data_IF_858962414894
#
_entry.id   IF_858962414894
#
_cell.length_a   1.000
_cell.length_b   1.000
_cell.length_c   1.000
_cell.angle_alpha   90.00
_cell.angle_beta   90.00
_cell.angle_gamma   90.00
#
_symmetry.space_group_name_H-M   'P 1'
#
loop_
_entity.id
_entity.type
_entity.pdbx_description
1 polymer ?
#
# COMPACT_ATOMS: atom_id res chain seq x y z
N UNK A 1 -30.71 3.61 -2.04
CA UNK A 1 -29.92 2.90 -3.51
C UNK A 1 -28.48 2.32 -3.54
N UNK A 2 -28.42 4.04 -2.70
CA UNK A 2 -26.09 4.11 -2.48
C UNK A 2 -26.14 2.84 -1.48
N UNK A 3 -26.63 2.24 -0.38
CA UNK A 3 -26.51 1.32 0.54
C UNK A 3 -26.27 -0.14 -0.32
N UNK A 4 -27.03 0.23 -1.62
CA UNK A 4 -27.21 -1.11 -2.51
C UNK A 4 -25.86 -1.52 -3.37
N UNK A 5 -24.91 -0.21 -3.49
CA UNK A 5 -23.91 -0.51 -4.50
C UNK A 5 -24.37 0.66 -5.68
N UNK A 6 -25.11 1.48 -5.91
CA UNK A 6 -25.39 2.66 -6.32
C UNK A 6 -24.04 3.61 -6.83
N UNK A 7 -23.10 3.86 -7.59
CA UNK A 7 -22.09 4.37 -7.71
C UNK A 7 -22.69 6.41 -7.39
N UNK A 8 -23.26 6.64 -7.90
CA UNK A 8 -24.12 7.54 -7.49
C UNK A 8 -25.73 7.79 -7.54
N UNK A 9 -25.89 8.91 -6.94
CA UNK A 9 -27.88 9.32 -7.21
C UNK A 9 -27.77 10.29 -7.89
N UNK A 10 -28.78 10.55 -9.13
CA UNK A 10 -29.22 12.05 -9.49
C UNK A 10 -30.91 12.40 -9.49
N UNK A 11 -31.40 13.16 -8.62
CA UNK A 11 -32.49 13.84 -8.62
C UNK A 11 -32.56 14.40 -10.27
N UNK A 12 -33.85 14.03 -10.31
CA UNK A 12 -34.45 14.65 -11.34
C UNK A 12 -35.53 15.92 -11.03
N UNK A 13 -35.57 16.91 -11.55
CA UNK A 13 -35.17 16.94 -12.64
C UNK A 13 -33.02 17.45 -13.08
N UNK A 14 -32.48 17.03 -13.61
CA UNK A 14 -31.15 16.76 -14.17
C UNK A 14 -30.69 17.55 -15.12
N UNK A 15 -30.10 18.47 -15.28
CA UNK A 15 -29.07 18.99 -16.39
C UNK A 15 -28.49 17.77 -17.11
N UNK A 16 -27.83 18.08 -18.18
CA UNK A 16 -27.65 16.54 -18.79
C UNK A 16 -26.21 16.64 -18.63
N UNK A 17 -25.03 18.01 -18.70
CA UNK A 17 -23.95 18.29 -18.04
C UNK A 17 -23.66 17.35 -16.95
N UNK A 18 -24.55 17.40 -15.86
CA UNK A 18 -24.52 16.40 -14.53
C UNK A 18 -24.46 15.00 -14.32
N UNK A 19 -25.36 14.51 -15.48
CA UNK A 19 -25.44 13.64 -15.72
C UNK A 19 -23.87 12.69 -16.62
N UNK A 20 -23.50 13.43 -17.58
CA UNK A 20 -22.11 13.42 -18.47
C UNK A 20 -21.20 13.44 -17.54
N UNK A 21 -20.81 14.62 -16.17
CA UNK A 21 -19.69 14.15 -15.74
C UNK A 21 -20.00 13.47 -14.24
N UNK A 22 -21.13 12.48 -13.69
CA UNK A 22 -20.86 12.15 -13.03
C UNK A 22 -20.62 10.58 -13.47
N UNK A 23 -20.86 10.18 -15.05
CA UNK A 23 -20.95 9.18 -15.58
C UNK A 23 -19.49 8.87 -16.16
N UNK A 24 -18.37 9.78 -16.29
CA UNK A 24 -17.32 9.98 -16.71
C UNK A 24 -16.75 9.35 -15.67
N UNK A 25 -16.80 10.47 -14.09
CA UNK A 25 -16.03 9.89 -12.78
C UNK A 25 -16.08 8.67 -12.45
N UNK A 26 -17.26 7.96 -12.83
CA UNK A 26 -17.85 6.52 -12.53
C UNK A 26 -17.09 4.99 -13.20
N UNK A 27 -16.87 5.80 -14.44
CA UNK A 27 -16.14 4.75 -15.26
C UNK A 27 -14.85 4.63 -15.19
N UNK A 28 -14.10 6.17 -14.79
CA UNK A 28 -12.48 6.21 -14.12
C UNK A 28 -12.39 5.66 -13.22
N UNK A 29 -13.26 5.98 -12.15
CA UNK A 29 -13.11 4.78 -10.62
C UNK A 29 -13.05 3.31 -11.11
N UNK A 30 -13.67 3.30 -11.77
CA UNK A 30 -13.83 1.64 -12.27
C UNK A 30 -12.81 1.22 -12.93
N UNK A 31 -12.27 1.56 -13.70
CA UNK A 31 -11.38 1.51 -14.65
C UNK A 31 -9.53 1.61 -13.38
N UNK A 32 -9.40 2.48 -12.90
CA UNK A 32 -8.65 2.77 -12.32
C UNK A 32 -8.97 1.64 -10.77
N UNK A 33 -9.77 1.22 -10.27
CA UNK A 33 -9.99 -0.11 -9.27
C UNK A 33 -9.56 -1.08 -9.87
N UNK A 34 -10.45 -1.52 -11.19
CA UNK A 34 -9.97 -3.04 -12.16
C UNK A 34 -8.20 -2.82 -12.36
N UNK A 35 -7.05 -1.66 -12.52
CA UNK A 35 -5.89 -1.43 -13.13
C UNK A 35 -5.12 -1.44 -11.11
N UNK A 36 -5.85 -1.05 -10.32
CA UNK A 36 -5.07 -1.49 -9.07
C UNK A 36 -5.30 -2.63 -8.67
N UNK A 37 -6.03 -3.76 -8.44
CA UNK A 37 -6.84 -4.76 -8.86
C UNK A 37 -5.72 -5.99 -9.60
N UNK A 38 -5.35 -5.40 -10.52
CA UNK A 38 -4.89 -6.81 -11.71
C UNK A 38 -3.09 -5.85 -11.17
N UNK A 39 -2.90 -5.01 -10.69
CA UNK A 39 -1.24 -4.74 -10.31
C UNK A 39 -1.14 -5.30 -9.39
N UNK A 40 -2.18 -5.34 -8.35
CA UNK A 40 -1.61 -6.33 -7.23
C UNK A 40 -1.65 -7.81 -7.19
N UNK A 41 -2.53 -8.36 -8.17
CA UNK A 41 -2.40 -9.69 -8.63
C UNK A 41 -0.94 -9.76 -9.65
N UNK A 42 -0.57 -9.25 -10.29
CA UNK A 42 0.86 -9.31 -10.68
C UNK A 42 1.86 -9.19 -9.54
N UNK A 43 1.90 -8.74 -8.49
CA UNK A 43 2.98 -8.82 -7.54
C UNK A 43 2.48 -10.12 -6.51
N UNK A 44 3.53 -10.88 -7.00
CA UNK A 44 4.20 -12.34 -6.02
C UNK A 44 3.66 -11.95 -4.60
N UNK A 45 2.96 -12.54 -3.94
CA UNK A 45 3.73 -12.03 -2.33
C UNK A 45 4.65 -13.17 -1.94
N UNK A 46 6.27 -12.94 -1.24
CA UNK A 46 7.07 -13.45 -0.71
C UNK A 46 6.01 -14.39 0.34
N UNK A 47 6.86 -15.98 -0.10
CA UNK A 47 5.80 -17.11 1.42
C UNK A 47 7.29 -17.75 1.89
N UNK A 48 7.27 -17.43 3.46
CA UNK A 48 7.59 -18.44 4.26
C UNK A 48 7.96 -19.84 3.99
N UNK A 49 8.40 -20.62 3.19
CA UNK A 49 8.60 -21.76 2.47
C UNK A 49 9.98 -22.60 3.47
N UNK A 50 9.26 -23.89 4.28
CA UNK A 50 10.33 -25.00 4.93
C UNK A 50 9.55 -25.73 5.99
N UNK A 51 9.95 -26.80 6.21
CA UNK A 51 9.56 -27.57 7.39
C UNK A 51 10.58 -27.59 9.09
N UNK A 52 11.79 -26.64 8.53
CA UNK A 52 12.67 -27.52 9.51
C UNK A 52 12.30 -26.51 10.98
N UNK A 53 13.02 -27.26 11.70
CA UNK A 53 12.54 -26.60 13.61
C UNK A 53 12.84 -25.05 13.48
N UNK A 54 13.72 -24.62 12.79
CA UNK A 54 14.06 -23.08 13.09
C UNK A 54 13.38 -22.10 12.31
N UNK A 55 12.57 -22.47 11.59
CA UNK A 55 11.59 -21.84 10.20
C UNK A 55 10.16 -22.07 11.16
N UNK A 56 9.37 -23.27 11.77
CA UNK A 56 8.39 -23.64 12.57
C UNK A 56 8.80 -22.40 13.64
N UNK A 57 10.02 -22.48 14.71
CA UNK A 57 9.90 -21.34 15.58
C UNK A 57 9.69 -19.43 15.37
N UNK A 58 10.21 -19.61 13.81
CA UNK A 58 10.16 -18.23 13.37
C UNK A 58 8.59 -17.99 13.13
N UNK A 59 7.65 -18.94 12.59
CA UNK A 59 6.48 -18.86 12.33
C UNK A 59 5.76 -18.22 13.55
N UNK A 60 6.11 -19.40 14.55
CA UNK A 60 5.45 -18.88 15.89
C UNK A 60 5.78 -17.41 16.77
N UNK A 61 6.94 -17.04 16.39
CA UNK A 61 7.49 -15.98 16.57
C UNK A 61 7.07 -14.36 16.28
N UNK A 62 6.63 -14.68 14.55
CA UNK A 62 5.65 -13.88 13.97
C UNK A 62 4.11 -13.90 14.42
N UNK A 63 3.43 -15.16 14.06
CA UNK A 63 2.02 -15.03 15.01
C UNK A 63 2.13 -14.32 16.41
N UNK A 64 2.72 -14.58 17.23
CA UNK A 64 2.88 -13.81 18.24
C UNK A 64 3.00 -11.60 18.56
N UNK A 65 4.10 -11.65 17.96
CA UNK A 65 4.37 -10.16 17.14
C UNK A 65 3.19 -9.25 15.94
N UNK A 66 2.84 -9.87 15.27
CA UNK A 66 2.10 -9.45 14.42
C UNK A 66 0.53 -8.75 14.48
N UNK A 67 0.27 -9.46 15.92
CA UNK A 67 -1.22 -8.47 16.61
C UNK A 67 -0.98 -7.39 17.19
N UNK A 68 0.54 -7.27 17.37
CA UNK A 68 0.79 -6.32 18.18
C UNK A 68 1.26 -4.87 17.70
N UNK A 69 1.14 -4.05 18.14
CA UNK A 69 1.67 -2.35 17.47
C UNK A 69 2.51 -2.06 17.56
N UNK A 70 3.62 -2.90 18.13
CA UNK A 70 5.06 -2.72 18.34
C UNK A 70 6.12 -2.37 17.22
N UNK A 71 7.16 -1.65 17.29
CA UNK A 71 7.98 -1.96 16.54
C UNK A 71 8.99 -3.31 16.58
N UNK A 72 9.31 -3.82 15.01
CA UNK A 72 9.90 -4.92 15.26
C UNK A 72 11.20 -5.29 14.00
N UNK A 73 12.05 -5.17 14.75
CA UNK A 73 13.19 -5.18 13.72
C UNK A 73 13.75 -7.35 13.33
N UNK A 74 14.01 -6.92 12.25
CA UNK A 74 14.27 -8.22 11.82
C UNK A 74 16.00 -8.36 11.09
N UNK A 75 16.56 -9.22 11.84
CA UNK A 75 17.99 -9.04 11.54
C UNK A 75 18.74 -10.67 11.04
N UNK A 76 19.78 -10.24 10.57
CA UNK A 76 20.01 -11.69 9.24
C UNK A 76 20.90 -11.60 8.38
N UNK A 77 21.47 -12.85 7.69
CA UNK A 77 22.49 -12.01 6.55
C UNK A 77 21.52 -11.87 5.47
N UNK A 78 22.51 -11.14 4.54
CA UNK A 78 21.75 -11.32 2.96
C UNK A 78 21.28 -12.72 2.57
N UNK A 79 19.95 -12.57 1.85
CA UNK A 79 18.92 -13.23 1.46
C UNK A 79 18.56 -14.33 2.61
N UNK A 80 18.42 -14.02 3.85
CA UNK A 80 17.89 -14.94 4.95
C UNK A 80 16.45 -14.75 4.81
N UNK A 81 15.90 -14.03 3.91
CA UNK A 81 14.34 -14.03 3.94
C UNK A 81 13.64 -13.04 5.04
N UNK A 82 14.57 -11.79 5.12
CA UNK A 82 14.02 -10.71 6.01
C UNK A 82 12.62 -9.97 5.69
N UNK A 83 12.48 -9.94 4.16
CA UNK A 83 11.60 -9.42 3.55
C UNK A 83 10.35 -10.53 3.41
N UNK A 84 10.40 -11.87 3.77
CA UNK A 84 9.59 -12.92 3.71
C UNK A 84 8.92 -12.67 5.19
N UNK A 85 9.49 -12.37 6.29
CA UNK A 85 9.34 -12.56 7.24
C UNK A 85 8.80 -11.10 7.63
N UNK A 86 8.67 -9.59 6.55
CA UNK A 86 8.13 -8.55 7.64
C UNK A 86 6.65 -8.70 6.67
N UNK A 87 6.61 -9.36 4.94
CA UNK A 87 5.28 -9.63 4.71
C UNK A 87 4.46 -10.32 5.54
N UNK A 88 5.13 -11.92 6.01
CA UNK A 88 4.28 -12.80 7.13
C UNK A 88 3.65 -11.69 8.21
N UNK A 89 4.93 -10.90 8.81
CA UNK A 89 4.08 -10.22 9.77
C UNK A 89 2.71 -9.34 9.35
N UNK A 90 3.08 -8.57 8.34
CA UNK A 90 2.00 -7.10 8.16
C UNK A 90 0.92 -8.53 7.60
N UNK A 91 0.62 -9.84 7.18
CA UNK A 91 -0.14 -10.46 6.69
C UNK A 91 -1.18 -10.82 7.78
N UNK A 92 -0.10 -10.96 8.87
CA UNK A 92 -0.81 -11.46 10.22
C UNK A 92 -1.27 -10.10 11.03
N UNK A 93 -1.22 -9.49 11.02
CA UNK A 93 -1.53 -8.17 12.02
C UNK A 93 -3.10 -7.72 11.56
N UNK A 94 -3.21 -6.78 12.61
CA UNK A 94 -4.42 -6.01 12.42
C UNK A 94 -4.41 -4.99 11.31
N UNK A 95 -3.81 -4.79 10.26
CA UNK A 95 -3.28 -4.25 9.43
C UNK A 95 -3.44 -4.57 8.07
N UNK A 96 -3.35 -6.03 8.10
CA UNK A 96 -3.06 -6.60 7.22
C UNK A 96 -3.83 -6.12 5.27
N UNK A 97 -5.11 -5.64 5.68
CA UNK A 97 -5.95 -4.79 4.82
C UNK A 97 -5.41 -3.26 4.04
N UNK A 98 -4.14 -2.93 4.83
CA UNK A 98 -3.80 -1.63 4.96
C UNK A 98 -2.87 -2.08 3.75
N UNK A 99 -2.15 -0.25 3.50
CA UNK A 99 -0.84 -0.68 2.36
C UNK A 99 0.18 -1.16 3.14
N UNK A 100 0.69 -2.24 2.23
CA UNK A 100 2.53 -2.81 2.69
C UNK A 100 3.55 -1.67 1.86
N UNK A 101 4.37 -1.12 2.67
CA UNK A 101 5.46 -0.51 1.81
C UNK A 101 6.79 -0.99 2.11
N UNK A 102 7.49 -1.16 1.08
CA UNK A 102 9.10 -1.59 1.50
C UNK A 102 9.73 -0.41 0.97
N UNK A 103 10.53 -0.25 1.80
CA UNK A 103 11.19 0.64 1.27
C UNK A 103 12.97 0.12 1.27
N UNK A 104 13.87 0.49 0.27
CA UNK A 104 14.67 -0.08 0.20
C UNK A 104 15.72 1.43 0.47
N UNK A 105 16.24 1.56 2.40
CA UNK A 105 16.97 2.36 2.17
C UNK A 105 18.69 3.28 1.78
N UNK A 106 18.93 1.70 1.28
CA UNK A 106 20.47 1.46 0.41
C UNK A 106 20.20 1.98 -0.91
N UNK A 107 18.94 2.49 -1.60
CA UNK A 107 18.71 2.72 -2.75
C UNK A 107 18.59 4.17 -2.66
N UNK A 108 18.38 4.65 -1.69
CA UNK A 108 17.86 6.15 -1.97
C UNK A 108 19.15 7.06 -1.62
N UNK A 109 18.94 8.07 -2.75
CA UNK A 109 19.94 9.01 -2.19
C UNK A 109 19.41 9.95 -1.20
N UNK A 110 20.56 10.51 -0.07
CA UNK A 110 20.21 10.46 1.37
C UNK A 110 20.02 12.40 1.16
N UNK A 111 20.12 12.89 0.12
CA UNK A 111 19.64 14.14 0.17
C UNK A 111 17.89 13.98 0.01
N UNK A 112 17.39 12.93 -0.46
CA UNK A 112 15.85 13.11 -1.37
C UNK A 112 15.35 11.89 -0.24
N UNK A 113 15.93 11.31 0.59
CA UNK A 113 15.08 10.24 1.53
C UNK A 113 13.86 11.41 2.45
N UNK A 114 13.97 12.22 2.91
CA UNK A 114 13.17 13.18 3.56
C UNK A 114 11.97 13.31 2.56
N UNK A 115 12.02 13.86 1.47
CA UNK A 115 10.98 14.17 0.32
C UNK A 115 10.77 12.74 0.07
N UNK A 116 10.63 11.89 0.10
CA UNK A 116 10.10 10.46 -0.57
C UNK A 116 9.18 9.89 0.91
N UNK A 117 9.78 10.23 1.86
CA UNK A 117 9.19 10.13 3.13
C UNK A 117 8.06 10.59 3.30
N UNK A 118 8.05 12.23 3.38
CA UNK A 118 7.44 13.01 3.89
C UNK A 118 6.25 14.03 2.83
N UNK A 119 6.89 13.50 1.86
CA UNK A 119 6.88 14.57 0.55
C UNK A 119 7.02 15.96 0.94
N UNK A 120 6.93 16.69 -0.05
CA UNK A 120 7.04 18.56 0.09
C UNK A 120 5.91 19.05 -0.32
N UNK A 121 5.76 20.47 -0.12
CA UNK A 121 5.16 21.35 -0.61
C UNK A 121 5.26 21.61 -2.21
N UNK A 122 4.72 22.35 -2.54
CA UNK A 122 4.94 22.97 -3.94
C UNK A 122 5.70 24.02 -3.99
N UNK A 123 6.26 24.11 -4.91
CA UNK A 123 7.66 25.34 -4.77
C UNK A 123 9.28 25.11 -3.83
N UNK A 124 8.93 23.81 -2.92
CA UNK A 124 10.32 23.40 -2.05
C UNK A 124 11.15 22.81 -3.24
N UNK A 125 10.89 22.45 -3.90
CA UNK A 125 12.06 22.16 -4.92
C UNK A 125 12.00 22.85 -6.58
N UNK A 126 11.58 24.28 -6.33
CA UNK A 126 11.95 25.23 -7.58
C UNK A 126 10.37 25.75 -7.75
N UNK A 127 10.52 27.20 -8.09
CA UNK A 127 9.31 27.91 -8.30
C UNK A 127 8.22 27.54 -9.54
N UNK A 128 8.18 26.15 -9.94
CA UNK A 128 6.95 25.43 -11.10
C UNK A 128 7.03 24.11 -10.17
N UNK A 129 7.39 23.74 -9.36
CA UNK A 129 6.96 22.45 -8.90
C UNK A 129 6.21 21.73 -8.18
N UNK A 130 5.27 21.38 -8.89
CA UNK A 130 4.23 20.47 -8.09
C UNK A 130 4.36 19.73 -6.40
N UNK A 131 3.67 20.00 -5.52
CA UNK A 131 3.85 19.49 -4.26
C UNK A 131 4.11 17.55 -4.93
N UNK A 132 5.51 17.07 -3.73
CA UNK A 132 5.27 16.03 -3.58
C UNK A 132 4.62 15.41 -2.25
N UNK A 133 3.43 14.16 -2.76
CA UNK A 133 3.08 13.29 -1.43
C UNK A 133 4.00 12.14 -1.01
N UNK A 134 4.45 12.18 0.00
CA UNK A 134 5.22 10.99 0.37
C UNK A 134 4.42 9.98 1.32
N UNK A 135 5.16 8.79 1.20
CA UNK A 135 5.11 7.50 0.90
C UNK A 135 3.90 7.22 2.59
N UNK A 136 3.91 7.86 3.83
CA UNK A 136 3.04 7.75 4.60
C UNK A 136 1.79 7.60 4.19
#
# INVERSE_FOLDING_TARGET
>A
AIRKGAYDFIEKPFKSDRLLVAAERAIEATRLRRENEELKRKTPKPQLIGSSQVVGKLRQAIERVAPTNSRILISGPPGSGKEVASHLIHERSRRADGPFVVLNTAALAADRVDIELFGCEPGFLGPDQPGVVGMM
#
